data_IF_500275581793
#
_entry.id   IF_500275581793
#
_cell.length_a   1.000
_cell.length_b   1.000
_cell.length_c   1.000
_cell.angle_alpha   90.00
_cell.angle_beta   90.00
_cell.angle_gamma   90.00
#
_symmetry.space_group_name_H-M   'P 1'
#
loop_
_entity.id
_entity.type
_entity.pdbx_description
1 polymer ?
#
# COMPACT_ATOMS: atom_id res chain seq x y z
N UNK A 1 -13.49 11.61 -11.34
CA UNK A 1 -13.52 10.36 -10.89
C UNK A 1 -11.85 10.66 -10.25
N UNK A 2 -11.51 10.22 -8.93
CA UNK A 2 -10.02 10.04 -8.78
C UNK A 2 -9.60 8.54 -8.73
N UNK A 3 -9.08 8.84 -9.37
CA UNK A 3 -8.06 7.51 -9.53
C UNK A 3 -6.49 7.52 -8.95
N UNK A 4 -5.93 8.70 -8.44
CA UNK A 4 -4.63 8.61 -7.76
C UNK A 4 -4.75 9.33 -6.54
N UNK A 5 -4.06 8.69 -5.71
CA UNK A 5 -4.26 9.73 -4.42
C UNK A 5 -2.65 9.44 -3.01
N UNK A 6 -2.51 10.47 -2.76
CA UNK A 6 -1.74 11.19 -1.48
C UNK A 6 -2.29 10.82 0.01
N UNK A 7 -1.81 10.11 0.62
CA UNK A 7 -1.93 10.04 2.12
C UNK A 7 -1.06 10.43 2.47
N UNK A 8 -0.58 11.77 3.09
CA UNK A 8 0.05 11.91 4.11
C UNK A 8 -0.36 12.87 5.62
N UNK A 9 0.60 11.61 6.72
CA UNK A 9 0.75 12.03 7.96
C UNK A 9 -0.72 11.67 9.01
N UNK A 10 -1.96 10.77 7.91
CA UNK A 10 -2.96 10.23 8.73
C UNK A 10 -2.46 9.39 9.49
N UNK A 11 -2.60 9.88 11.37
CA UNK A 11 -1.98 8.90 12.24
C UNK A 11 -3.80 7.87 12.42
N UNK A 12 -4.68 8.18 11.75
CA UNK A 12 -5.82 8.07 12.55
C UNK A 12 -6.53 7.18 10.79
N UNK A 13 -6.14 7.12 9.79
CA UNK A 13 -6.15 6.14 8.71
C UNK A 13 -6.76 5.21 8.51
N UNK A 14 -8.46 5.04 8.03
CA UNK A 14 -8.94 3.69 7.58
C UNK A 14 -8.83 3.51 6.58
N UNK A 15 -7.78 1.96 5.65
CA UNK A 15 -7.74 1.70 3.90
C UNK A 15 -9.07 1.27 3.90
N UNK A 16 -9.94 0.29 4.88
CA UNK A 16 -11.68 0.36 4.46
C UNK A 16 -12.74 1.82 3.38
N UNK A 17 -12.19 2.41 4.07
CA UNK A 17 -13.01 4.08 4.41
C UNK A 17 -12.45 4.55 2.56
N UNK A 18 -11.06 4.08 2.93
CA UNK A 18 -10.11 4.79 1.57
C UNK A 18 -10.97 4.04 0.04
N UNK A 19 -10.98 2.77 0.12
CA UNK A 19 -11.28 1.53 -0.83
C UNK A 19 -12.89 1.54 -1.03
N UNK A 20 -13.87 2.19 0.00
CA UNK A 20 -14.82 2.55 0.08
C UNK A 20 -15.65 3.72 -1.09
N UNK A 21 -14.57 5.25 -0.84
CA UNK A 21 -14.58 6.36 -1.47
C UNK A 21 -14.10 5.87 -2.64
N UNK A 22 -13.13 5.59 -2.33
CA UNK A 22 -12.24 5.45 -4.13
C UNK A 22 -12.23 3.99 -4.77
N UNK A 23 -13.54 3.33 -4.84
CA UNK A 23 -13.27 1.99 -5.41
C UNK A 23 -12.54 1.78 -7.11
N UNK A 24 -12.35 3.00 -7.91
CA UNK A 24 -11.19 2.62 -8.95
C UNK A 24 -9.81 3.56 -8.85
N UNK A 25 -9.15 3.47 -7.74
CA UNK A 25 -7.96 4.05 -7.61
C UNK A 25 -6.95 3.24 -7.97
N UNK A 26 -6.12 3.64 -8.55
CA UNK A 26 -4.96 2.86 -9.59
C UNK A 26 -3.90 3.15 -8.90
N UNK A 27 -3.50 4.43 -8.12
CA UNK A 27 -2.19 4.59 -7.54
C UNK A 27 -2.58 5.27 -6.11
N UNK A 28 -2.04 4.61 -4.98
CA UNK A 28 -2.17 5.50 -3.77
C UNK A 28 -0.75 5.19 -2.82
N UNK A 29 -0.23 6.67 -2.62
CA UNK A 29 0.79 6.68 -1.64
C UNK A 29 0.52 7.05 -0.26
N UNK A 30 0.89 6.23 0.59
CA UNK A 30 0.92 6.09 2.04
C UNK A 30 2.20 6.41 2.63
N UNK A 31 2.52 8.42 3.33
CA UNK A 31 3.38 9.12 3.75
C UNK A 31 3.32 9.18 5.20
N UNK A 32 4.20 8.75 6.16
CA UNK A 32 4.01 8.92 7.28
C UNK A 32 2.24 8.48 8.11
N UNK A 33 1.78 7.33 7.32
CA UNK A 33 0.47 7.11 7.85
C UNK A 33 -0.14 6.10 8.31
N UNK A 34 1.12 5.54 9.30
CA UNK A 34 0.84 3.97 9.93
C UNK A 34 -1.04 3.20 9.75
N UNK A 35 -0.27 2.53 8.61
CA UNK A 35 -1.29 1.25 9.07
C UNK A 35 -1.24 -0.19 9.13
N UNK A 36 -1.45 -1.23 9.88
CA UNK A 36 -1.17 -2.25 10.34
C UNK A 36 -0.95 -3.18 9.12
N UNK A 37 -1.88 -3.43 7.96
CA UNK A 37 -2.60 -4.23 6.75
C UNK A 37 -2.74 -3.42 5.61
N UNK A 38 -2.63 -3.96 4.65
CA UNK A 38 -2.86 -3.54 3.40
C UNK A 38 -4.46 -4.20 2.88
N UNK A 39 -4.90 -5.43 3.45
CA UNK A 39 -5.71 -6.22 3.65
C UNK A 39 -7.11 -5.19 2.68
N UNK A 40 -7.62 -3.98 3.06
CA UNK A 40 -8.58 -3.50 2.44
C UNK A 40 -8.38 -2.88 0.97
N UNK A 41 -7.16 -2.59 0.71
CA UNK A 41 -6.53 -2.44 -0.91
C UNK A 41 -7.13 -3.92 -1.65
N UNK A 42 -7.03 -4.32 -1.29
CA UNK A 42 -7.06 -6.23 -1.97
C UNK A 42 -8.01 -6.23 -3.31
N UNK A 43 -9.12 -5.78 -3.49
CA UNK A 43 -10.03 -5.86 -4.11
C UNK A 43 -10.20 -4.47 -4.88
N UNK A 44 -9.07 -3.31 -4.73
CA UNK A 44 -8.95 -2.38 -5.48
C UNK A 44 -8.35 -2.66 -6.94
N UNK A 45 -8.62 -1.52 -7.97
CA UNK A 45 -7.51 -1.97 -9.75
C UNK A 45 -6.65 -1.29 -9.13
N UNK A 46 -5.71 -1.09 -7.99
CA UNK A 46 -4.36 -0.71 -7.66
C UNK A 46 -3.41 -1.51 -8.77
N UNK A 47 -2.37 -0.24 -9.71
CA UNK A 47 -1.19 -0.60 -10.23
C UNK A 47 -0.01 0.12 -9.57
N UNK A 48 -0.34 0.80 -8.75
CA UNK A 48 0.60 1.64 -8.12
C UNK A 48 0.45 1.71 -6.37
N UNK A 49 1.22 0.94 -5.33
CA UNK A 49 1.18 1.32 -3.45
C UNK A 49 1.97 1.34 -3.16
N UNK A 50 2.53 3.23 -2.76
CA UNK A 50 3.88 3.46 -1.97
C UNK A 50 3.76 3.77 -0.52
N UNK A 51 4.47 2.99 0.13
CA UNK A 51 3.68 2.86 1.58
C UNK A 51 5.62 3.11 2.71
N UNK A 52 5.70 4.48 2.71
CA UNK A 52 6.49 5.12 3.25
C UNK A 52 6.24 5.92 4.93
N UNK A 53 7.28 5.49 5.29
CA UNK A 53 7.52 6.22 7.04
C UNK A 53 6.56 5.72 8.01
N UNK A 54 6.36 4.45 7.99
CA UNK A 54 5.64 3.83 8.38
C UNK A 54 6.14 2.88 9.73
N UNK A 55 5.91 3.95 11.42
CA UNK A 55 6.38 3.59 12.66
C UNK A 55 6.25 1.96 12.56
N UNK A 56 5.61 1.11 12.06
CA UNK A 56 5.31 0.26 12.57
C UNK A 56 5.22 -0.97 11.37
N UNK A 57 5.31 -2.47 11.58
CA UNK A 57 5.46 -3.13 10.29
C UNK A 57 4.06 -2.82 9.62
N UNK A 58 4.26 -3.06 8.45
CA UNK A 58 3.08 -3.14 7.14
C UNK A 58 3.07 -4.50 6.88
N UNK A 59 1.86 -5.63 7.49
CA UNK A 59 1.10 -6.68 6.31
C UNK A 59 1.09 -6.60 5.31
N UNK A 60 1.76 -7.08 4.22
CA UNK A 60 1.45 -6.78 3.07
C UNK A 60 1.20 -8.34 2.17
N UNK A 61 1.11 -9.00 2.75
CA UNK A 61 0.66 -10.77 2.23
C UNK A 61 -0.69 -10.66 1.52
N UNK A 62 -1.49 -10.14 1.75
CA UNK A 62 -3.07 -9.62 0.62
C UNK A 62 -2.22 -9.03 -0.69
N UNK A 63 -1.47 -8.72 -0.55
CA UNK A 63 -0.90 -7.99 -2.28
C UNK A 63 -0.49 -9.39 -2.94
N UNK A 64 -0.03 -10.36 -2.37
CA UNK A 64 0.23 -12.16 -3.33
C UNK A 64 -0.60 -11.88 -4.62
N UNK A 65 0.62 -12.22 -5.65
CA UNK A 65 -0.16 -12.86 -7.36
C UNK A 65 -0.47 -11.41 -7.43
N UNK A 66 -0.76 -10.36 -7.09
CA UNK A 66 -1.59 -9.15 -7.81
C UNK A 66 -0.59 -8.60 -8.80
N UNK A 67 -0.79 -7.53 -9.54
CA UNK A 67 0.16 -7.17 -10.89
C UNK A 67 0.20 -5.30 -10.59
N UNK A 68 1.19 -5.56 -9.25
CA UNK A 68 1.21 -4.15 -9.19
C UNK A 68 2.55 -3.42 -9.35
N UNK A 69 3.23 -2.32 -9.17
CA UNK A 69 3.96 -1.91 -8.14
C UNK A 69 4.38 -1.42 -6.68
N UNK A 70 4.87 -1.73 -5.92
CA UNK A 70 5.08 -1.37 -4.57
C UNK A 70 6.33 -0.34 -4.61
N UNK A 71 5.95 0.51 -3.80
CA UNK A 71 7.11 1.54 -3.59
C UNK A 71 7.14 1.63 -1.99
N UNK A 72 8.72 1.17 -1.71
CA UNK A 72 8.76 0.90 0.28
C UNK A 72 9.82 1.86 0.53
N UNK A 73 9.96 2.05 1.53
CA UNK A 73 11.81 2.49 2.32
C UNK A 73 12.15 0.93 2.72
N UNK A 74 13.71 1.04 2.21
CA UNK A 74 14.06 -0.12 3.24
C UNK A 74 14.76 0.39 4.56
N UNK A 75 14.19 1.21 5.50
CA UNK A 75 13.98 1.74 6.89
C UNK A 75 12.72 1.12 7.51
N UNK A 76 11.53 1.08 6.55
CA UNK A 76 10.13 0.36 6.95
C UNK A 76 10.65 -0.94 7.41
N UNK A 77 9.49 -1.11 8.51
CA UNK A 77 9.30 -2.92 8.45
C UNK A 77 8.09 -3.44 7.78
N UNK A 78 8.06 -4.41 7.08
CA UNK A 78 7.16 -4.80 6.20
C UNK A 78 6.80 -6.32 6.41
N UNK A 79 6.05 -7.32 6.21
CA UNK A 79 5.68 -8.55 6.53
C UNK A 79 5.34 -9.01 5.70
N UNK A 80 5.60 -10.29 4.55
CA UNK A 80 4.86 -11.02 4.03
C UNK A 80 5.41 -11.00 2.51
N UNK A 81 6.89 -10.22 2.20
CA UNK A 81 7.46 -9.62 1.13
C UNK A 81 8.03 -11.04 0.29
N UNK A 82 8.21 -12.29 1.30
CA UNK A 82 8.35 -13.51 0.34
C UNK A 82 7.31 -14.24 -0.20
N UNK A 83 6.28 -13.51 0.35
CA UNK A 83 5.11 -14.23 -0.45
C UNK A 83 4.64 -13.31 -1.38
N UNK A 84 4.24 -12.74 -1.94
CA UNK A 84 4.32 -11.73 -2.78
C UNK A 84 4.15 -12.33 -4.54
N UNK A 85 4.79 -13.29 -4.60
CA UNK A 85 4.72 -13.87 -6.45
C UNK A 85 5.60 -12.82 -7.23
N UNK A 86 6.03 -13.28 -8.08
CA UNK A 86 6.41 -12.55 -8.94
C UNK A 86 6.04 -11.33 -9.97
N UNK A 87 4.51 -11.07 -9.65
CA UNK A 87 4.05 -10.05 -10.21
C UNK A 87 4.03 -8.54 -9.85
N UNK A 88 4.29 -8.85 -8.29
CA UNK A 88 4.07 -7.83 -7.54
C UNK A 88 6.30 -6.85 -7.88
N UNK A 89 6.32 -6.05 -8.41
CA UNK A 89 7.44 -5.35 -8.67
C UNK A 89 7.69 -4.42 -7.45
N UNK A 90 8.87 -4.86 -6.77
CA UNK A 90 9.29 -4.14 -5.72
C UNK A 90 10.27 -3.08 -6.17
N UNK A 91 10.09 -1.67 -5.82
CA UNK A 91 10.68 -0.27 -5.53
C UNK A 91 10.65 -0.37 -4.83
N UNK A 92 12.64 0.18 -4.21
CA UNK A 92 13.13 0.71 -2.65
C UNK A 92 13.70 2.31 -3.24
N UNK A 93 13.16 2.72 -2.49
CA UNK A 93 13.42 4.26 -2.27
C UNK A 93 14.87 4.45 -1.14
N UNK A 94 15.66 5.30 -1.52
CA UNK A 94 16.83 5.82 -0.53
C UNK A 94 16.04 6.80 0.47
#
# INVERSE_FOLDING_TARGET
MVTSLRLIGNQHLDLRRVAELFPNLHDLWLYNSPVGSVEPLSALPLELLGVYGNQKAVDLTPLAGRMLTLGLSRDDKHLGLENLGPRVKLKYVE
#
